data_IF_806158141481
#
_entry.id   IF_806158141481
#
_cell.length_a   1.000
_cell.length_b   1.000
_cell.length_c   1.000
_cell.angle_alpha   90.00
_cell.angle_beta   90.00
_cell.angle_gamma   90.00
#
_symmetry.space_group_name_H-M   'P 1'
#
loop_
_entity.id
_entity.type
_entity.pdbx_description
1 polymer ?
#
# COMPACT_ATOMS: atom_id res chain seq x y z
N UNK A 1 -11.20 -6.02 1.03
CA UNK A 1 -12.42 -5.54 0.24
C UNK A 1 -11.22 -5.84 -1.03
N UNK A 2 -11.28 -6.65 -2.01
CA UNK A 2 -11.03 -6.95 -3.56
C UNK A 2 -11.51 -6.10 -4.51
N UNK A 3 -10.88 -5.45 -5.63
CA UNK A 3 -11.94 -4.83 -6.48
C UNK A 3 -11.26 -5.24 -7.84
N UNK A 4 -11.63 -5.85 -8.59
CA UNK A 4 -11.07 -5.99 -10.20
C UNK A 4 -11.35 -4.56 -10.71
N UNK A 5 -9.55 -4.54 -11.30
CA UNK A 5 -9.62 -3.24 -11.96
C UNK A 5 -9.29 -3.87 -13.57
N UNK A 6 -10.60 -2.99 -14.31
CA UNK A 6 -10.44 -3.35 -16.22
C UNK A 6 -9.23 -1.93 -16.51
N UNK A 7 -9.32 -2.61 -17.65
CA UNK A 7 -8.03 -2.37 -18.67
C UNK A 7 -8.96 -0.96 -18.87
N UNK A 8 -8.53 0.80 -18.93
CA UNK A 8 -9.24 2.02 -18.79
C UNK A 8 -9.50 2.75 -17.37
N UNK A 9 -9.66 2.21 -16.48
CA UNK A 9 -10.35 2.68 -15.46
C UNK A 9 -9.37 3.76 -14.90
N UNK A 10 -10.03 5.19 -14.59
CA UNK A 10 -9.69 5.93 -14.14
C UNK A 10 -8.95 5.79 -12.48
N UNK A 11 -7.13 5.50 -12.54
CA UNK A 11 -6.95 5.74 -11.15
C UNK A 11 -7.23 6.68 -9.71
N UNK A 12 -7.78 7.54 -9.89
CA UNK A 12 -8.24 8.13 -8.59
C UNK A 12 -9.64 7.71 -8.85
N UNK A 13 -10.54 7.57 -9.57
CA UNK A 13 -11.66 7.06 -9.20
C UNK A 13 -11.98 6.11 -8.77
N UNK A 14 -10.92 4.96 -9.07
CA UNK A 14 -11.35 3.81 -8.26
C UNK A 14 -11.15 3.80 -7.05
N UNK A 15 -9.67 4.19 -6.58
CA UNK A 15 -9.16 4.75 -5.34
C UNK A 15 -10.06 5.63 -4.57
N UNK A 16 -10.59 6.33 -4.85
CA UNK A 16 -11.88 7.59 -4.31
C UNK A 16 -12.84 6.14 -4.12
N UNK A 17 -13.33 5.01 -4.52
CA UNK A 17 -14.49 4.22 -4.84
C UNK A 17 -14.17 3.34 -3.21
N UNK A 18 -12.79 2.87 -3.56
CA UNK A 18 -12.42 1.76 -2.75
C UNK A 18 -12.43 2.37 -1.10
N UNK A 19 -11.45 4.20 -1.05
CA UNK A 19 -11.96 4.74 -0.06
C UNK A 19 -13.18 4.93 0.90
N UNK A 20 -14.11 5.16 0.07
CA UNK A 20 -15.60 5.21 0.18
C UNK A 20 -16.26 3.95 0.94
N UNK A 21 -15.42 3.07 0.19
CA UNK A 21 -16.33 1.71 0.83
C UNK A 21 -15.82 1.13 2.27
N UNK A 22 -14.41 1.36 2.05
CA UNK A 22 -13.54 1.08 3.46
C UNK A 22 -13.92 1.98 4.69
N UNK A 23 -14.21 3.56 4.13
CA UNK A 23 -14.48 4.26 5.10
C UNK A 23 -16.20 3.82 5.70
N UNK A 24 -17.06 3.25 4.99
CA UNK A 24 -18.06 2.60 5.69
C UNK A 24 -17.49 1.51 6.70
N UNK A 25 -16.93 0.66 6.69
CA UNK A 25 -16.13 -0.15 8.07
C UNK A 25 -15.94 0.61 9.00
N UNK A 26 -14.70 1.25 8.63
CA UNK A 26 -13.33 1.71 9.84
C UNK A 26 -14.00 3.18 10.57
N UNK A 27 -15.14 3.79 9.45
CA UNK A 27 -15.44 5.09 10.01
C UNK A 27 -14.08 6.24 9.73
N UNK A 28 -13.36 6.30 10.60
CA UNK A 28 -12.54 7.30 10.78
C UNK A 28 -11.66 6.76 9.84
N UNK A 29 -10.39 7.68 8.96
CA UNK A 29 -9.61 6.79 8.08
C UNK A 29 -8.42 7.95 8.69
N UNK A 30 -7.45 7.57 9.53
CA UNK A 30 -5.87 8.45 9.84
C UNK A 30 -5.31 9.08 8.86
N UNK A 31 -4.94 8.35 8.18
CA UNK A 31 -3.62 8.11 7.03
C UNK A 31 -3.70 7.18 6.45
N UNK A 32 -3.77 7.84 4.86
CA UNK A 32 -3.86 6.93 3.76
C UNK A 32 -1.94 7.11 3.58
N UNK A 33 -1.93 5.23 3.24
CA UNK A 33 -0.29 4.98 2.91
C UNK A 33 -0.56 4.63 1.47
N UNK A 34 0.42 5.49 0.46
CA UNK A 34 0.36 5.29 -0.83
C UNK A 34 2.22 5.15 -1.29
N UNK A 35 2.16 3.67 -2.17
CA UNK A 35 3.56 3.67 -3.08
C UNK A 35 4.03 5.02 -4.32
N UNK A 36 4.97 5.22 -4.10
CA UNK A 36 5.66 6.25 -5.58
C UNK A 36 4.63 5.43 -7.01
N UNK A 37 4.17 4.15 -7.00
CA UNK A 37 3.60 4.08 -8.01
C UNK A 37 1.95 4.98 -8.02
N UNK A 38 1.97 5.33 -7.38
CA UNK A 38 0.55 6.07 -6.88
C UNK A 38 0.45 7.14 -7.26
N UNK A 39 1.72 7.95 -7.35
CA UNK A 39 1.96 9.53 -7.98
C UNK A 39 1.10 10.09 -8.81
N UNK A 40 0.09 10.55 -8.68
CA UNK A 40 -0.72 11.15 -9.52
C UNK A 40 -1.05 12.35 -9.51
N UNK A 41 -1.29 13.64 -10.16
CA UNK A 41 -1.78 15.09 -9.48
C UNK A 41 -3.67 14.59 -9.81
N UNK A 42 -4.24 14.23 -10.32
CA UNK A 42 -5.59 13.92 -9.96
C UNK A 42 -5.96 13.64 -8.86
N UNK A 43 -5.11 12.21 -8.39
CA UNK A 43 -5.43 11.67 -7.08
C UNK A 43 -5.05 12.59 -6.00
N UNK A 44 -4.38 12.97 -5.94
CA UNK A 44 -3.60 14.01 -5.18
C UNK A 44 -4.79 15.37 -4.96
N UNK A 45 -4.86 15.57 -5.75
CA UNK A 45 -6.02 16.70 -6.07
C UNK A 45 -7.24 16.35 -5.44
N UNK A 46 -8.00 15.38 -5.89
CA UNK A 46 -9.38 14.35 -5.19
C UNK A 46 -8.65 14.60 -3.42
N UNK A 47 -8.58 13.31 -3.10
CA UNK A 47 -7.73 13.41 -1.81
C UNK A 47 -7.58 14.46 -0.85
N UNK A 48 -7.16 15.85 -1.54
CA UNK A 48 -6.85 16.89 -0.48
C UNK A 48 -7.95 17.43 -0.09
N UNK A 49 -9.44 17.42 -1.80
CA UNK A 49 -10.32 17.88 -1.81
C UNK A 49 -11.28 17.32 -1.06
N UNK A 50 -11.43 15.98 -0.45
CA UNK A 50 -11.88 15.35 0.05
C UNK A 50 -11.65 15.13 1.38
N UNK A 51 -10.57 15.57 1.53
CA UNK A 51 -9.89 16.05 3.04
C UNK A 51 -9.04 14.67 3.76
N UNK A 52 -8.84 14.03 2.72
CA UNK A 52 -8.08 12.17 3.32
C UNK A 52 -7.05 13.04 3.42
N UNK A 53 -6.23 12.78 4.53
CA UNK A 53 -5.01 12.72 4.98
C UNK A 53 -4.20 11.27 4.54
N UNK A 54 -3.47 11.78 3.83
CA UNK A 54 -2.03 10.87 2.69
C UNK A 54 -0.80 11.50 3.14
N UNK A 55 0.14 10.05 2.82
CA UNK A 55 1.01 10.32 2.94
C UNK A 55 1.79 8.93 1.53
N UNK A 56 2.43 9.69 0.39
CA UNK A 56 2.93 9.41 -0.36
C UNK A 56 4.42 8.83 -0.45
N UNK A 57 5.05 7.57 -0.63
CA UNK A 57 6.71 8.13 -0.92
C UNK A 57 7.01 8.90 -2.53
N UNK A 58 7.94 9.50 -2.67
CA UNK A 58 8.37 10.70 -3.69
C UNK A 58 8.92 10.22 -4.75
N UNK A 59 9.49 10.29 -5.88
CA UNK A 59 10.10 9.88 -6.29
C UNK A 59 10.99 10.64 -6.69
N UNK A 60 12.58 9.28 -7.10
CA UNK A 60 13.51 10.24 -6.78
C UNK A 60 14.49 10.45 -8.34
N UNK A 61 13.82 12.22 -8.44
CA UNK A 61 14.31 12.81 -9.97
C UNK A 61 15.64 13.27 -9.68
N UNK A 62 16.48 14.16 -10.45
CA UNK A 62 17.21 15.23 -11.10
C UNK A 62 17.53 16.24 -9.55
N UNK A 63 15.70 16.65 -10.06
CA UNK A 63 15.68 18.04 -9.07
C UNK A 63 15.52 17.58 -7.46
N UNK A 64 14.91 16.55 -7.44
CA UNK A 64 14.83 16.08 -5.82
C UNK A 64 16.21 15.88 -5.15
N UNK A 65 16.78 15.16 -6.08
CA UNK A 65 18.27 14.76 -5.28
C UNK A 65 19.04 15.95 -5.27
N UNK A 66 18.95 16.62 -6.04
CA UNK A 66 19.47 18.52 -5.94
C UNK A 66 19.34 18.95 -4.48
N UNK A 67 17.85 18.41 -4.11
CA UNK A 67 17.71 19.56 -2.87
C UNK A 67 18.44 18.44 -1.14
N UNK A 68 18.46 17.40 -1.21
CA UNK A 68 19.31 16.67 -0.57
C UNK A 68 20.79 16.92 -0.85
N UNK A 69 21.11 17.45 -1.75
CA UNK A 69 22.62 18.39 -1.44
C UNK A 69 22.22 19.62 -1.27
N UNK A 70 21.63 20.17 -0.96
CA UNK A 70 21.43 21.44 -0.13
C UNK A 70 20.56 21.11 1.40
N UNK A 71 20.60 19.82 1.46
CA UNK A 71 20.20 19.77 3.00
C UNK A 71 21.78 20.04 3.57
N UNK A 72 22.11 20.84 4.80
CA UNK A 72 23.06 20.53 5.76
C UNK A 72 23.04 19.62 6.41
N UNK A 73 24.41 19.11 6.95
CA UNK A 73 24.62 17.39 7.12
C UNK A 73 23.86 17.72 8.85
N UNK A 74 23.53 18.97 9.66
CA UNK A 74 22.65 18.90 10.68
C UNK A 74 21.42 18.97 10.55
N UNK A 75 20.78 19.28 9.06
CA UNK A 75 19.49 18.83 8.64
C UNK A 75 19.11 18.02 8.31
N UNK A 76 17.97 17.36 8.94
CA UNK A 76 18.03 16.38 8.67
C UNK A 76 16.56 16.06 7.72
N UNK A 77 15.88 17.10 7.47
CA UNK A 77 14.33 17.45 7.03
C UNK A 77 14.36 18.71 6.48
N UNK A 78 13.80 18.66 5.56
CA UNK A 78 13.35 19.90 4.47
C UNK A 78 11.66 19.88 3.57
N UNK A 79 10.74 20.90 4.17
CA UNK A 79 9.76 20.78 4.01
C UNK A 79 8.97 21.75 2.69
N UNK A 80 8.65 21.83 1.71
CA UNK A 80 8.16 22.84 0.49
C UNK A 80 7.05 22.38 -0.18
N UNK A 81 6.50 23.32 -0.23
CA UNK A 81 4.73 23.88 -0.59
C UNK A 81 5.02 22.60 -2.22
N UNK A 82 4.19 21.65 -2.43
CA UNK A 82 4.34 20.95 -3.41
C UNK A 82 3.15 21.46 -4.44
N UNK A 83 3.18 22.02 -5.70
CA UNK A 83 2.37 22.06 -6.72
C UNK A 83 1.97 21.00 -7.24
N UNK A 84 0.65 20.45 -6.86
CA UNK A 84 -0.09 19.48 -7.47
C UNK A 84 -0.36 19.64 -9.05
N UNK A 85 -1.48 20.50 -8.93
CA UNK A 85 -1.45 21.06 -10.82
C UNK A 85 -2.03 22.49 -10.89
N UNK A 86 -1.27 23.14 -12.07
CA UNK A 86 -1.81 24.59 -12.41
C UNK A 86 -2.33 24.88 -12.74
N UNK A 87 -3.37 23.80 -13.55
CA UNK A 87 -4.35 24.09 -14.53
C UNK A 87 -5.77 23.89 -13.78
N UNK A 88 -6.23 23.66 -12.31
CA UNK A 88 -7.09 23.50 -11.09
C UNK A 88 -7.17 24.95 -10.83
N UNK A 89 -8.04 25.92 -11.43
CA UNK A 89 -8.33 27.09 -11.08
C UNK A 89 -9.10 27.07 -9.28
N UNK A 90 -9.76 26.25 -9.07
CA UNK A 90 -10.26 26.20 -7.79
C UNK A 90 -10.14 24.98 -6.67
N UNK A 91 -8.16 24.96 -6.99
CA UNK A 91 -7.68 24.31 -5.68
C UNK A 91 -7.79 25.10 -4.53
N UNK A 92 -8.76 24.14 -3.85
CA UNK A 92 -8.57 24.95 -2.25
C UNK A 92 -7.83 23.79 -1.14
N UNK A 93 -6.66 23.90 -1.02
CA UNK A 93 -5.17 22.90 -0.65
C UNK A 93 -4.56 22.88 -0.77
N UNK A 94 -3.32 22.70 0.26
CA UNK A 94 -2.05 22.69 0.66
C UNK A 94 -1.40 21.37 0.07
N UNK A 95 -0.69 20.90 -0.61
CA UNK A 95 0.21 20.10 -0.52
C UNK A 95 1.69 19.92 -0.25
N UNK A 96 2.64 19.31 0.35
CA UNK A 96 3.86 19.62 1.10
C UNK A 96 4.72 18.24 0.27
N UNK A 97 5.68 18.70 -0.11
CA UNK A 97 6.90 17.61 -0.37
C UNK A 97 7.82 17.81 0.85
N UNK A 98 8.21 16.43 1.57
CA UNK A 98 9.19 16.46 2.57
C UNK A 98 10.56 15.62 2.45
N UNK A 99 11.44 16.15 2.25
CA UNK A 99 12.74 15.47 2.05
C UNK A 99 13.82 15.12 3.56
N UNK A 100 13.85 13.85 3.78
CA UNK A 100 14.34 13.01 4.88
C UNK A 100 15.51 12.56 4.63
N UNK A 101 16.55 13.06 4.83
CA UNK A 101 18.22 12.73 4.70
C UNK A 101 19.01 12.02 6.13
N UNK A 102 19.54 10.73 5.11
CA UNK A 102 19.87 9.89 6.56
C UNK A 102 19.32 9.47 7.72
N UNK A 103 17.90 9.14 7.03
CA UNK A 103 17.23 8.37 7.88
C UNK A 103 17.73 6.80 7.96
N UNK A 104 18.07 6.02 9.42
CA UNK A 104 18.43 5.08 9.72
C UNK A 104 17.57 3.78 9.23
N UNK A 105 17.92 2.84 8.29
CA UNK A 105 16.99 1.91 8.06
C UNK A 105 17.85 0.37 8.55
N UNK A 106 17.00 -0.18 9.83
CA UNK A 106 17.09 -1.01 10.34
C UNK A 106 17.57 -2.91 9.60
N UNK A 107 17.15 -2.58 7.96
CA UNK A 107 17.05 -3.52 7.33
C UNK A 107 17.99 -3.59 6.56
N UNK A 108 17.93 -2.59 5.58
CA UNK A 108 19.61 -2.82 5.23
C UNK A 108 21.08 -2.11 6.05
N UNK A 109 20.54 -1.87 6.90
CA UNK A 109 22.05 -1.34 7.74
C UNK A 109 22.69 0.01 7.70
N UNK A 110 21.59 0.92 6.35
CA UNK A 110 22.15 2.19 5.96
C UNK A 110 21.50 2.97 6.16
N UNK A 111 21.94 4.51 6.14
CA UNK A 111 21.17 6.02 5.96
C UNK A 111 20.91 5.67 4.84
N UNK A 112 19.57 6.09 4.89
CA UNK A 112 18.51 6.14 3.59
C UNK A 112 17.89 7.71 3.60
N UNK A 113 18.00 8.42 2.46
CA UNK A 113 17.05 10.12 2.01
C UNK A 113 15.76 9.10 1.60
N UNK A 114 14.40 9.90 2.40
CA UNK A 114 13.32 9.43 1.88
C UNK A 114 12.94 10.83 1.17
N UNK A 115 12.41 10.72 0.18
CA UNK A 115 10.89 11.56 -0.20
C UNK A 115 9.51 11.68 -0.14
N UNK A 116 9.10 12.31 0.31
CA UNK A 116 7.68 12.23 1.14
C UNK A 116 6.57 13.35 0.31
N UNK A 117 5.37 13.33 -0.04
CA UNK A 117 4.43 14.09 -0.68
C UNK A 117 2.76 13.52 0.23
N UNK A 118 2.50 14.70 0.96
CA UNK A 118 1.57 14.63 1.87
C UNK A 118 0.47 15.99 1.47
N UNK A 119 -0.81 15.72 2.18
CA UNK A 119 -1.37 17.17 2.57
C UNK A 119 -1.72 17.71 3.88
N UNK A 120 -1.20 17.29 4.64
CA UNK A 120 -0.58 17.39 6.01
C UNK A 120 0.66 17.91 6.16
N UNK A 121 0.61 19.42 6.59
CA UNK A 121 1.91 20.25 7.14
C UNK A 121 2.10 19.48 8.38
N UNK A 122 1.41 19.07 9.64
CA UNK A 122 1.58 18.83 11.13
C UNK A 122 1.91 17.71 10.99
N UNK A 123 2.23 16.78 10.31
CA UNK A 123 2.95 14.96 9.85
C UNK A 123 3.93 14.97 11.06
N UNK A 124 4.13 14.81 12.40
CA UNK A 124 5.48 14.26 13.15
C UNK A 124 5.93 13.71 12.27
N UNK A 125 7.24 13.56 12.15
CA UNK A 125 8.85 12.94 11.19
C UNK A 125 8.64 11.52 12.03
N UNK A 126 8.67 11.05 13.19
CA UNK A 126 8.45 9.74 13.66
C UNK A 126 7.16 9.25 13.57
N UNK A 127 6.11 9.70 12.92
CA UNK A 127 4.93 9.08 12.74
C UNK A 127 4.76 8.85 11.47
N UNK A 128 5.53 9.90 10.57
CA UNK A 128 6.19 10.01 9.12
C UNK A 128 6.62 8.33 8.70
N UNK A 129 7.60 7.85 9.43
CA UNK A 129 8.34 7.39 9.52
C UNK A 129 7.84 5.85 9.85
N UNK A 130 6.95 6.22 10.81
CA UNK A 130 6.79 4.65 11.44
C UNK A 130 5.19 4.32 10.99
N UNK A 131 4.58 5.48 10.28
CA UNK A 131 3.70 4.83 9.04
C UNK A 131 3.91 4.13 7.88
N UNK A 132 5.19 4.86 7.41
CA UNK A 132 5.26 4.23 6.18
C UNK A 132 5.97 2.82 6.35
N UNK A 133 6.56 2.46 7.26
CA UNK A 133 7.21 1.14 7.87
C UNK A 133 6.00 0.40 7.85
N UNK A 134 4.68 0.55 8.50
CA UNK A 134 3.39 -0.18 8.46
C UNK A 134 3.40 -0.74 7.04
N UNK A 135 3.65 -0.17 5.74
CA UNK A 135 2.90 -0.04 4.93
C UNK A 135 3.80 -1.57 4.21
N UNK A 136 5.15 -1.89 4.88
CA UNK A 136 5.98 -2.61 4.20
C UNK A 136 4.94 -4.14 5.22
N UNK A 137 4.37 -4.50 5.96
CA UNK A 137 3.58 -5.39 6.30
C UNK A 137 2.70 -5.82 5.29
N UNK A 138 1.91 -5.23 4.14
CA UNK A 138 1.60 -4.99 2.76
C UNK A 138 2.27 -5.91 2.09
N UNK A 139 3.62 -6.14 1.90
CA UNK A 139 4.40 -6.57 0.88
C UNK A 139 4.90 -7.62 1.54
N UNK A 140 5.06 -7.75 2.97
CA UNK A 140 5.78 -9.22 3.37
C UNK A 140 3.90 -9.94 3.37
N UNK A 141 3.05 -9.37 3.39
CA UNK A 141 1.64 -10.26 3.34
C UNK A 141 1.43 -10.79 2.09
N UNK A 142 1.58 -9.84 0.28
CA UNK A 142 2.02 -10.52 -0.99
C UNK A 142 2.78 -11.38 -0.64
N UNK A 143 3.73 -11.47 -0.28
CA UNK A 143 4.85 -12.71 -0.60
C UNK A 143 4.49 -13.78 0.15
N UNK A 144 3.46 -13.80 1.45
CA UNK A 144 3.35 -15.10 1.97
C UNK A 144 1.99 -15.31 1.04
N UNK A 145 1.51 -14.35 0.37
CA UNK A 145 0.24 -14.95 -0.91
C UNK A 145 0.83 -15.64 -1.77
N UNK A 146 1.43 -14.93 -2.12
CA UNK A 146 2.57 -15.54 -3.73
C UNK A 146 2.61 -16.92 -3.28
N UNK A 147 3.14 -17.86 -2.23
CA UNK A 147 3.08 -19.54 -1.60
C UNK A 147 2.19 -19.98 -2.01
N UNK A 148 1.02 -19.40 -2.22
CA UNK A 148 -0.84 -20.11 -2.41
C UNK A 148 -1.17 -20.04 -3.63
N UNK A 149 -0.16 -19.47 -4.50
CA UNK A 149 -0.46 -19.10 -5.74
C UNK A 149 -0.96 -19.95 -6.83
N UNK A 150 -2.00 -19.97 -6.79
CA UNK A 150 -3.05 -21.12 -7.86
C UNK A 150 -2.58 -20.69 -9.48
N UNK A 151 -1.69 -21.81 -9.85
CA UNK A 151 -1.68 -21.56 -11.14
C UNK A 151 -3.12 -21.69 -12.14
N UNK A 152 -3.41 -20.56 -12.85
CA UNK A 152 -4.26 -20.37 -13.71
C UNK A 152 -4.35 -20.41 -14.72
N UNK A 153 -4.28 -21.59 -15.64
CA UNK A 153 -4.49 -21.26 -17.28
C UNK A 153 -5.65 -20.44 -17.48
N UNK A 154 -7.04 -20.15 -16.82
CA UNK A 154 -8.01 -19.53 -17.33
C UNK A 154 -7.55 -18.26 -18.45
N UNK A 155 -8.27 -17.85 -19.23
CA UNK A 155 -8.42 -16.34 -19.87
C UNK A 155 -9.95 -15.93 -19.14
N UNK A 156 -10.50 -16.35 -18.37
CA UNK A 156 -11.89 -15.95 -17.60
C UNK A 156 -11.95 -14.93 -16.63
N UNK A 157 -11.55 -14.00 -16.34
CA UNK A 157 -11.91 -13.36 -15.67
C UNK A 157 -12.43 -13.37 -14.33
N UNK A 158 -13.83 -14.04 -14.57
CA UNK A 158 -14.31 -14.79 -13.16
C UNK A 158 -14.24 -15.95 -11.91
N UNK A 159 -13.04 -16.68 -13.55
CA UNK A 159 -12.14 -17.79 -12.69
C UNK A 159 -10.88 -17.33 -11.98
N UNK A 160 -10.19 -16.04 -12.58
CA UNK A 160 -9.50 -15.95 -11.72
C UNK A 160 -9.57 -15.07 -10.35
N UNK A 161 -10.23 -14.01 -10.85
CA UNK A 161 -11.29 -13.96 -9.28
C UNK A 161 -11.85 -14.63 -8.65
N UNK A 162 -12.24 -15.76 -8.69
CA UNK A 162 -12.65 -16.46 -7.61
C UNK A 162 -11.71 -17.42 -7.15
N UNK A 163 -10.50 -17.30 -7.96
CA UNK A 163 -9.21 -18.43 -7.33
C UNK A 163 -8.17 -17.08 -6.85
N UNK A 164 -8.31 -15.88 -6.89
CA UNK A 164 -7.70 -15.14 -6.36
C UNK A 164 -8.35 -14.73 -4.64
N UNK A 165 -9.71 -14.69 -4.40
CA UNK A 165 -10.82 -14.86 -3.48
C UNK A 165 -10.50 -15.83 -2.68
N UNK A 166 -10.33 -16.83 -3.19
CA UNK A 166 -9.83 -18.27 -2.25
C UNK A 166 -8.60 -18.24 -1.57
N UNK A 167 -7.40 -17.49 -2.87
CA UNK A 167 -5.98 -17.64 -1.91
C UNK A 167 -6.42 -16.82 -0.78
N UNK A 168 -7.02 -15.69 -1.10
CA UNK A 168 -7.33 -14.08 0.63
C UNK A 168 -8.08 -15.03 1.47
N UNK A 169 -9.08 -15.82 1.07
CA UNK A 169 -10.21 -17.15 2.36
C UNK A 169 -8.56 -17.44 3.04
N UNK A 170 -7.94 -18.31 2.63
CA UNK A 170 -7.15 -19.12 2.99
C UNK A 170 -6.47 -18.66 4.01
N UNK A 171 -5.52 -17.37 3.25
CA UNK A 171 -4.34 -16.89 4.27
C UNK A 171 -5.32 -15.92 5.34
N UNK A 172 -6.78 -15.57 5.55
CA UNK A 172 -7.34 -14.78 6.46
C UNK A 172 -7.22 -15.94 7.33
N UNK A 173 -7.83 -17.42 6.92
CA UNK A 173 -8.17 -18.27 7.78
C UNK A 173 -6.90 -18.77 8.74
N UNK A 174 -5.63 -18.81 8.17
CA UNK A 174 -4.19 -18.89 8.55
C UNK A 174 -4.06 -17.77 9.55
N UNK A 175 -4.16 -16.50 9.10
CA UNK A 175 -3.83 -15.27 10.12
C UNK A 175 -4.60 -15.22 11.05
N UNK A 176 -5.64 -15.50 11.31
CA UNK A 176 -6.52 -15.67 12.10
C UNK A 176 -6.47 -16.91 13.17
N UNK A 177 -6.17 -18.41 12.86
CA UNK A 177 -6.20 -19.37 13.64
C UNK A 177 -4.61 -19.90 13.48
N UNK A 178 -4.21 -20.04 12.92
CA UNK A 178 -2.81 -21.08 12.82
C UNK A 178 -1.56 -20.49 12.67
N UNK A 179 -1.69 -18.71 12.88
CA UNK A 179 -0.25 -17.68 12.10
C UNK A 179 0.85 -18.13 13.79
N UNK A 180 0.43 -18.38 15.00
CA UNK A 180 1.25 -19.14 15.76
C UNK A 180 1.74 -19.93 16.17
N UNK A 181 0.87 -21.25 15.03
CA UNK A 181 1.35 -22.85 15.20
C UNK A 181 2.65 -22.95 14.48
N UNK A 182 1.98 -22.15 12.87
CA UNK A 182 2.21 -22.76 11.68
C UNK A 182 2.65 -22.21 10.41
N UNK A 183 3.70 -22.14 9.81
CA UNK A 183 4.05 -21.20 8.89
C UNK A 183 2.88 -21.49 7.77
N UNK A 184 2.04 -20.21 6.80
CA UNK A 184 1.23 -20.01 5.93
C UNK A 184 1.85 -21.57 4.47
N UNK A 185 2.47 -21.86 4.58
CA UNK A 185 3.03 -23.06 3.81
C UNK A 185 2.72 -24.22 4.40
N UNK A 186 3.10 -24.66 5.46
CA UNK A 186 2.63 -25.53 6.66
C UNK A 186 1.18 -25.99 6.27
N UNK A 187 0.59 -24.90 6.64
CA UNK A 187 -0.85 -24.71 6.82
C UNK A 187 -1.53 -25.21 5.54
N UNK A 188 -1.03 -24.81 4.19
CA UNK A 188 -1.27 -25.22 3.03
C UNK A 188 -1.30 -26.51 2.63
N UNK A 189 0.31 -27.14 3.61
CA UNK A 189 0.07 -28.83 2.67
C UNK A 189 -0.84 -29.43 3.80
N UNK A 190 -1.25 -29.00 5.30
CA UNK A 190 -2.24 -29.49 6.01
C UNK A 190 -3.54 -29.61 5.42
N UNK A 191 -3.84 -29.08 4.75
CA UNK A 191 -5.27 -28.49 4.35
C UNK A 191 -5.22 -29.31 2.79
N UNK A 192 -4.13 -29.22 2.20
CA UNK A 192 -4.10 -30.42 0.86
C UNK A 192 -4.23 -31.87 1.63
N UNK A 193 -3.30 -32.00 2.38
CA UNK A 193 -4.16 -33.53 3.10
C UNK A 193 -4.94 -33.93 3.79
N UNK A 194 -5.69 -33.02 3.96
CA UNK A 194 -7.14 -33.21 4.56
C UNK A 194 -8.01 -33.62 3.73
N UNK A 195 -8.08 -32.59 2.51
CA UNK A 195 -9.06 -32.55 1.36
C UNK A 195 -8.55 -34.15 0.90
N UNK A 196 -7.35 -34.49 0.99
CA UNK A 196 -6.88 -35.64 -0.28
C UNK A 196 -7.64 -37.37 1.13
N UNK A 197 -8.07 -36.89 2.09
CA UNK A 197 -8.51 -37.78 2.99
C UNK A 197 -10.50 -38.08 3.15
N UNK A 198 -11.13 -36.84 2.88
CA UNK A 198 -12.00 -36.51 2.19
C UNK A 198 -12.36 -36.94 1.20
N UNK A 199 -12.01 -36.80 0.06
CA UNK A 199 -12.08 -37.64 -1.56
C UNK A 199 -11.88 -39.26 -1.42
N UNK A 200 -11.08 -39.62 -0.18
CA UNK A 200 -10.90 -41.36 -0.30
C UNK A 200 -11.97 -41.88 0.25
N UNK A 201 -12.94 -40.97 1.45
CA UNK A 201 -14.27 -41.67 2.18
C UNK A 201 -15.18 -41.30 1.35
N UNK A 202 -15.76 -40.88 0.21
CA UNK A 202 -16.79 -40.85 -0.48
C UNK A 202 -16.97 -41.74 -1.19
N UNK A 203 -15.71 -42.49 -1.78
CA UNK A 203 -15.50 -43.29 -2.98
C UNK A 203 -15.71 -44.66 -2.11
N UNK A 204 -15.88 -45.08 -0.82
CA UNK A 204 -16.54 -46.48 -0.30
C UNK A 204 -17.64 -46.29 0.17
#
# INVERSE_FOLDING_TARGET
MSIPIKMGHIKSQTILYCISKIKDYVGKIRLLLFDKQFIDNDLMYELTQHKYPFLMLGKRTKENVWFFKQLEEEKTILVKEYEVNKNFSTYDGENYIIFLKGIFDPRSEKNLDWIFITNSEKVALDELIKGYKQRWAIEIQFKIEDEALIKCRSKEMKIRYFLFLFEQMLHVQWACFYKEDFSFKEFLIAMAKMSKKWTKTEEK
#
